data_IF_828344978489
#
_entry.id   IF_828344978489
#
_cell.length_a   1.000
_cell.length_b   1.000
_cell.length_c   1.000
_cell.angle_alpha   90.00
_cell.angle_beta   90.00
_cell.angle_gamma   90.00
#
_symmetry.space_group_name_H-M   'P 1'
#
loop_
_entity.id
_entity.type
_entity.pdbx_description
1 polymer ?
#
# COMPACT_ATOMS: atom_id res chain seq x y z
N UNK A 1 22.01 11.82 -10.80
CA UNK A 1 22.79 10.47 -11.40
C UNK A 1 21.45 9.18 -10.35
N UNK A 2 21.75 7.90 -11.07
CA UNK A 2 20.45 7.23 -10.63
C UNK A 2 20.86 7.06 -9.31
N UNK A 3 20.17 6.84 -8.26
CA UNK A 3 20.86 6.27 -6.68
C UNK A 3 20.20 4.56 -6.71
N UNK A 4 21.65 4.20 -6.17
CA UNK A 4 21.31 2.64 -5.82
C UNK A 4 21.44 2.55 -4.33
N UNK A 5 21.06 1.71 -3.30
CA UNK A 5 20.76 1.19 -2.17
C UNK A 5 22.34 0.11 -2.33
N UNK A 6 23.64 -0.13 -1.82
CA UNK A 6 24.39 -0.65 -1.07
C UNK A 6 23.89 -1.47 0.18
N UNK A 7 23.47 -2.52 0.21
CA UNK A 7 23.41 -3.41 1.18
C UNK A 7 24.18 -4.57 1.20
N UNK A 8 24.28 -4.49 2.84
CA UNK A 8 26.07 -5.70 3.29
C UNK A 8 24.80 -6.52 4.58
N UNK A 9 25.14 -7.72 4.59
CA UNK A 9 24.35 -8.57 5.97
C UNK A 9 25.08 -7.71 6.84
N UNK A 10 23.54 -7.83 7.09
CA UNK A 10 23.40 -7.52 8.54
C UNK A 10 23.45 -8.25 10.26
N UNK A 11 24.02 -7.57 11.07
CA UNK A 11 24.33 -8.30 12.12
C UNK A 11 22.33 -8.07 12.65
N UNK A 12 22.58 -9.13 13.85
CA UNK A 12 20.97 -9.03 14.55
C UNK A 12 20.41 -7.98 14.83
N UNK A 13 19.07 -7.19 14.10
CA UNK A 13 18.59 -5.82 14.78
C UNK A 13 17.93 -5.70 16.22
N UNK A 14 18.42 -4.33 16.24
CA UNK A 14 17.88 -4.40 17.73
C UNK A 14 17.09 -2.93 18.14
N UNK A 15 16.55 -2.80 19.02
CA UNK A 15 16.00 -1.13 18.85
C UNK A 15 14.55 -1.04 19.10
N UNK A 16 13.94 0.11 19.03
CA UNK A 16 12.84 0.53 18.58
C UNK A 16 12.49 1.29 17.58
N UNK A 17 11.54 1.02 16.32
CA UNK A 17 10.76 1.37 15.49
C UNK A 17 9.88 2.17 15.54
N UNK A 18 9.17 3.42 14.79
CA UNK A 18 7.83 3.92 15.00
C UNK A 18 7.40 3.34 13.35
N UNK A 19 6.28 3.12 13.58
CA UNK A 19 5.37 2.78 12.30
C UNK A 19 4.75 4.09 11.80
N UNK A 20 5.03 4.51 10.67
CA UNK A 20 4.31 5.58 9.98
C UNK A 20 2.87 5.23 9.71
N UNK A 21 2.03 6.04 8.82
CA UNK A 21 0.96 6.27 8.95
C UNK A 21 1.07 5.32 7.02
N UNK A 22 -0.06 4.92 6.91
CA UNK A 22 0.02 3.69 6.11
C UNK A 22 -0.81 4.45 4.64
N UNK A 23 0.27 3.65 3.58
CA UNK A 23 0.23 4.24 2.33
C UNK A 23 -1.17 4.26 1.55
N UNK A 24 -1.80 2.96 1.49
CA UNK A 24 -2.69 2.66 0.91
C UNK A 24 -4.16 2.80 1.82
N UNK A 25 -4.20 4.11 2.92
CA UNK A 25 -4.96 4.20 3.93
C UNK A 25 -4.93 6.02 3.63
N UNK A 26 -3.59 6.87 3.53
CA UNK A 26 -3.54 8.18 3.31
C UNK A 26 -3.69 8.30 1.85
N UNK A 27 -3.58 7.79 0.84
CA UNK A 27 -4.05 8.13 -0.38
C UNK A 27 -5.16 8.33 -1.23
N UNK A 28 -5.94 7.10 -0.18
CA UNK A 28 -7.96 7.57 -0.69
C UNK A 28 -8.46 8.88 0.07
N UNK A 29 -8.06 9.14 1.58
CA UNK A 29 -8.13 9.97 2.18
C UNK A 29 -7.95 11.57 1.83
N UNK A 30 -6.76 11.63 1.07
CA UNK A 30 -6.41 12.80 0.53
C UNK A 30 -7.31 13.00 -0.33
N UNK A 31 -8.13 12.26 -1.69
CA UNK A 31 -8.77 12.09 -2.78
C UNK A 31 -9.98 12.62 -2.03
N UNK A 32 -10.55 11.90 -0.60
CA UNK A 32 -11.74 12.26 -0.26
C UNK A 32 -11.71 14.23 0.17
N UNK A 33 -10.62 14.62 0.46
CA UNK A 33 -10.71 15.90 0.85
C UNK A 33 -11.10 16.67 0.29
N UNK A 34 -11.12 16.61 -1.58
CA UNK A 34 -12.27 17.24 -2.40
C UNK A 34 -13.59 16.90 -1.98
N UNK A 35 -13.98 16.02 -1.50
CA UNK A 35 -15.67 15.99 -0.77
C UNK A 35 -16.33 17.07 0.47
N UNK A 36 -15.02 17.44 1.02
CA UNK A 36 -15.18 18.59 1.90
C UNK A 36 -15.17 19.85 1.20
N UNK A 37 -16.44 21.07 2.32
CA UNK A 37 -16.62 22.03 1.87
C UNK A 37 -15.26 23.20 2.71
N UNK A 38 -14.54 22.71 3.98
CA UNK A 38 -13.75 23.38 4.67
C UNK A 38 -12.25 22.70 5.03
N UNK A 39 -11.36 23.42 4.83
CA UNK A 39 -10.27 23.05 5.63
C UNK A 39 -10.35 21.28 6.11
N UNK A 40 -8.91 20.22 5.92
CA UNK A 40 -9.18 18.90 6.35
C UNK A 40 -7.65 18.82 7.30
N UNK A 41 -7.07 18.77 8.07
CA UNK A 41 -5.81 18.47 9.33
C UNK A 41 -5.78 16.78 9.18
N UNK A 42 -4.86 16.65 8.69
CA UNK A 42 -4.03 15.10 8.52
C UNK A 42 -3.13 14.82 9.27
N UNK A 43 -3.11 13.95 10.26
CA UNK A 43 -2.06 13.68 10.97
C UNK A 43 -1.51 12.61 10.44
N UNK A 44 0.30 11.98 10.82
CA UNK A 44 0.62 10.69 10.90
C UNK A 44 0.80 10.61 8.92
N UNK A 45 1.11 11.30 8.16
CA UNK A 45 1.43 11.20 6.79
C UNK A 45 2.72 10.95 6.37
N UNK A 46 2.89 9.82 6.16
CA UNK A 46 4.19 9.64 5.41
C UNK A 46 4.91 10.18 4.69
N UNK A 47 6.40 10.53 4.38
CA UNK A 47 6.44 11.49 3.67
C UNK A 47 7.21 10.20 2.39
N UNK A 48 5.96 9.89 1.23
CA UNK A 48 6.76 9.10 0.19
C UNK A 48 6.16 9.70 -0.98
N UNK A 49 6.94 9.28 -2.13
CA UNK A 49 6.52 9.50 -3.55
C UNK A 49 5.34 9.61 -4.04
N UNK A 50 4.30 8.97 -3.49
CA UNK A 50 3.00 8.33 -3.67
C UNK A 50 2.35 9.60 -2.99
N UNK A 51 2.38 10.12 -1.91
CA UNK A 51 1.96 11.29 -1.52
C UNK A 51 2.34 12.47 -2.25
N UNK A 52 3.21 12.42 -1.83
CA UNK A 52 3.60 14.19 -3.00
C UNK A 52 3.17 13.97 -4.26
N UNK A 53 2.83 13.57 -5.17
CA UNK A 53 2.39 13.37 -6.65
C UNK A 53 0.75 13.23 -6.10
N UNK A 54 0.23 13.02 -5.03
CA UNK A 54 -1.27 13.12 -4.38
C UNK A 54 -1.71 14.53 -4.60
N UNK A 55 -0.57 15.18 -3.52
CA UNK A 55 -0.67 16.99 -3.38
C UNK A 55 -0.65 17.38 -5.03
N UNK A 56 0.27 17.09 -5.37
CA UNK A 56 0.23 17.93 -7.08
C UNK A 56 -0.72 17.30 -7.35
N UNK A 57 -1.30 16.59 -7.63
CA UNK A 57 -2.96 15.98 -8.07
C UNK A 57 -4.00 17.36 -7.33
N UNK A 58 -3.88 17.34 -6.05
CA UNK A 58 -5.10 18.18 -5.72
C UNK A 58 -4.53 19.37 -6.18
N UNK A 59 -3.09 19.98 -5.72
CA UNK A 59 -3.13 21.81 -5.90
C UNK A 59 -3.12 21.57 -7.13
N UNK A 60 -3.15 20.63 -8.54
CA UNK A 60 -3.76 20.97 -9.78
C UNK A 60 -5.30 21.22 -9.84
N UNK A 61 -5.97 20.65 -8.87
CA UNK A 61 -7.43 20.74 -8.91
C UNK A 61 -7.46 21.96 -7.91
N UNK A 62 -6.63 22.94 -7.75
CA UNK A 62 -6.71 24.45 -7.10
C UNK A 62 -7.08 24.08 -5.61
N UNK A 63 -6.84 22.98 -5.07
CA UNK A 63 -6.84 23.10 -3.37
C UNK A 63 -5.05 23.44 -2.54
N UNK A 64 -5.13 24.24 -2.12
CA UNK A 64 -4.38 24.26 -0.84
C UNK A 64 -3.47 23.25 -0.07
N UNK A 65 -2.35 23.13 0.10
CA UNK A 65 -1.93 21.75 0.33
C UNK A 65 -0.48 22.27 1.02
N UNK A 66 -0.98 22.28 2.26
CA UNK A 66 0.47 22.58 3.45
C UNK A 66 0.61 21.21 4.14
N UNK A 67 2.33 21.24 4.04
CA UNK A 67 3.07 19.95 5.20
C UNK A 67 3.83 20.65 6.16
N UNK A 68 3.55 20.11 7.17
CA UNK A 68 4.51 20.34 8.82
C UNK A 68 4.73 19.00 9.35
N UNK A 69 6.26 18.23 8.44
CA UNK A 69 6.14 17.30 8.98
C UNK A 69 5.58 15.98 8.39
N UNK A 70 4.77 15.26 9.89
CA UNK A 70 3.85 14.46 9.36
C UNK A 70 2.59 14.93 9.26
N UNK A 71 2.06 15.98 9.19
CA UNK A 71 1.43 16.89 8.84
C UNK A 71 0.65 17.13 8.10
N UNK A 72 -1.13 16.90 7.23
CA UNK A 72 -0.66 17.75 6.05
C UNK A 72 -1.94 18.66 6.19
N UNK A 73 -2.23 19.73 5.30
CA UNK A 73 -3.37 20.45 6.03
C UNK A 73 -3.66 20.65 4.44
N UNK A 74 -4.99 20.24 4.31
CA UNK A 74 -5.81 20.41 2.86
C UNK A 74 -6.76 21.10 3.06
N UNK A 75 -6.83 22.06 1.78
CA UNK A 75 -8.04 23.31 2.12
C UNK A 75 -8.39 23.00 0.45
N UNK A 76 -9.54 22.77 0.36
CA UNK A 76 -10.35 22.54 -1.03
C UNK A 76 -11.40 23.41 -1.95
N UNK A 77 -11.24 24.55 -0.87
CA UNK A 77 -12.23 25.66 -1.04
C UNK A 77 -11.37 26.22 -2.63
N UNK A 78 -10.15 26.42 -2.84
CA UNK A 78 -10.39 26.95 -3.71
C UNK A 78 -10.20 26.12 -5.42
N UNK A 79 -10.81 24.57 -4.98
CA UNK A 79 -11.32 23.61 -6.43
C UNK A 79 -11.52 24.16 -7.28
N UNK A 80 -10.95 23.75 -8.59
CA UNK A 80 -11.93 24.51 -9.73
C UNK A 80 -11.95 23.91 -11.20
N UNK A 81 -10.81 22.91 -11.02
CA UNK A 81 -11.09 21.87 -12.18
C UNK A 81 -11.25 20.37 -12.05
N UNK A 82 -11.67 19.78 -12.83
CA UNK A 82 -11.95 18.63 -12.99
C UNK A 82 -11.70 17.49 -13.37
N UNK A 83 -9.96 17.68 -13.86
CA UNK A 83 -10.03 16.53 -14.72
C UNK A 83 -8.29 16.32 -14.24
N UNK A 84 -7.69 15.46 -14.34
CA UNK A 84 -5.98 15.38 -13.89
C UNK A 84 -5.35 15.43 -14.99
N UNK A 85 -4.77 15.60 -15.73
CA UNK A 85 -3.48 15.89 -16.81
C UNK A 85 -2.90 14.74 -16.25
N UNK A 86 -2.36 14.02 -18.05
CA UNK A 86 -1.90 12.77 -18.46
C UNK A 86 -0.77 12.81 -17.31
N UNK A 87 0.07 13.49 -17.29
CA UNK A 87 1.71 13.64 -16.75
C UNK A 87 1.62 13.31 -15.34
N UNK A 88 0.23 13.77 -14.28
CA UNK A 88 0.51 13.42 -13.14
C UNK A 88 -0.56 12.58 -12.72
N UNK A 89 -1.73 11.75 -13.67
CA UNK A 89 -2.51 10.66 -13.64
C UNK A 89 -1.30 9.42 -13.99
N UNK A 90 -0.98 9.45 -14.65
CA UNK A 90 0.22 8.55 -14.95
C UNK A 90 1.32 7.90 -14.24
N UNK A 91 1.56 9.24 -13.18
CA UNK A 91 2.81 8.72 -11.84
C UNK A 91 2.30 7.50 -11.27
N UNK A 92 1.12 7.35 -10.85
CA UNK A 92 0.55 6.34 -10.23
C UNK A 92 -1.09 5.95 -9.85
N UNK A 93 -0.77 4.18 -9.65
CA UNK A 93 -2.09 3.48 -9.70
C UNK A 93 -2.93 4.36 -9.14
N UNK A 94 -2.87 4.85 -7.93
CA UNK A 94 -3.91 5.53 -7.10
C UNK A 94 -4.50 6.85 -7.56
N UNK A 95 -3.95 7.37 -8.72
CA UNK A 95 -4.61 8.70 -9.44
C UNK A 95 -5.91 8.16 -9.63
N UNK A 96 -6.42 6.88 -10.00
CA UNK A 96 -7.64 6.55 -10.10
C UNK A 96 -8.69 6.93 -9.09
N UNK A 97 -8.54 6.69 -7.96
CA UNK A 97 -9.37 7.46 -6.51
C UNK A 97 -9.87 8.74 -7.09
N UNK A 98 -9.52 9.60 -7.85
CA UNK A 98 -9.83 11.06 -7.81
C UNK A 98 -11.16 10.50 -9.10
N UNK A 99 -11.53 9.67 -9.66
CA UNK A 99 -12.40 9.69 -10.21
C UNK A 99 -14.08 9.39 -9.56
N UNK A 100 -14.22 8.58 -8.58
CA UNK A 100 -15.05 8.51 -7.63
C UNK A 100 -15.21 10.43 -6.70
N UNK A 101 -14.34 10.70 -6.33
CA UNK A 101 -14.29 12.51 -5.36
C UNK A 101 -15.11 13.24 -7.05
N UNK A 102 -14.32 13.06 -7.79
CA UNK A 102 -14.34 14.38 -9.07
C UNK A 102 -15.81 13.80 -9.04
N UNK A 103 -16.01 12.46 -9.51
CA UNK A 103 -17.78 12.24 -9.93
C UNK A 103 -18.96 13.02 -8.90
N UNK A 104 -18.58 12.46 -8.09
CA UNK A 104 -19.25 13.25 -6.81
C UNK A 104 -19.35 14.81 -6.53
N UNK A 105 -18.41 15.39 -6.98
CA UNK A 105 -18.16 16.67 -6.22
C UNK A 105 -18.90 17.45 -7.89
N UNK A 106 -18.49 17.05 -8.78
CA UNK A 106 -18.57 17.85 -10.20
C UNK A 106 -20.20 17.32 -11.41
N UNK A 107 -20.30 16.13 -10.83
CA UNK A 107 -21.15 15.34 -11.96
C UNK A 107 -19.89 14.93 -13.43
N UNK A 108 -19.04 15.15 -13.18
CA UNK A 108 -17.91 14.97 -14.21
C UNK A 108 -16.45 14.43 -13.57
N UNK A 109 -15.80 13.62 -14.51
CA UNK A 109 -14.08 13.09 -13.74
C UNK A 109 -13.72 12.59 -15.52
N UNK A 110 -12.55 13.12 -15.77
CA UNK A 110 -11.52 12.49 -16.63
C UNK A 110 -10.19 12.16 -16.04
N UNK A 111 -9.56 11.17 -16.46
CA UNK A 111 -8.49 11.21 -16.13
C UNK A 111 -8.23 10.06 -17.22
N UNK A 112 -6.71 9.65 -17.49
CA UNK A 112 -5.73 8.99 -17.93
C UNK A 112 -5.38 8.18 -17.31
N UNK A 113 -5.82 6.65 -17.53
CA UNK A 113 -4.93 5.53 -16.71
C UNK A 113 -3.53 5.55 -16.90
N UNK A 114 -2.76 5.51 -15.64
CA UNK A 114 -1.30 4.57 -15.98
C UNK A 114 -1.42 3.56 -16.48
N UNK A 115 0.15 3.88 -17.46
CA UNK A 115 0.21 2.15 -17.89
C UNK A 115 0.51 1.63 -16.92
N UNK A 116 0.63 0.18 -17.81
CA UNK A 116 0.08 -0.95 -17.01
C UNK A 116 1.22 -1.45 -15.77
N UNK A 117 0.63 -2.21 -14.94
CA UNK A 117 1.76 -2.27 -13.60
C UNK A 117 2.27 -3.27 -14.07
N UNK A 118 3.01 -3.19 -13.62
CA UNK A 118 4.29 -4.36 -13.57
C UNK A 118 3.71 -5.93 -12.73
N UNK A 119 3.14 -5.82 -11.59
CA UNK A 119 3.20 -6.95 -10.72
C UNK A 119 1.23 -7.70 -11.58
N UNK A 120 0.99 -7.28 -12.47
CA UNK A 120 -0.72 -6.87 -12.79
C UNK A 120 -1.50 -7.01 -13.88
N UNK A 121 -2.41 -7.31 -14.54
CA UNK A 121 -3.52 -6.25 -14.58
C UNK A 121 -4.58 -5.45 -13.57
N UNK A 122 -4.77 -4.56 -13.88
CA UNK A 122 -5.53 -3.93 -12.96
C UNK A 122 -6.97 -3.02 -13.54
N UNK A 123 -7.67 -4.25 -14.22
CA UNK A 123 -8.48 -3.55 -15.17
C UNK A 123 -9.71 -2.25 -14.15
N UNK A 124 -10.08 -1.59 -14.89
CA UNK A 124 -11.08 -0.42 -13.99
C UNK A 124 -12.47 -0.58 -14.24
N UNK A 125 -12.90 -2.24 -14.95
CA UNK A 125 -14.07 -2.39 -15.18
C UNK A 125 -14.63 -2.50 -13.98
N UNK A 126 -14.44 -2.58 -12.63
CA UNK A 126 -15.51 -2.26 -11.10
C UNK A 126 -15.55 -1.24 -10.99
N UNK A 127 -14.65 -0.30 -11.04
CA UNK A 127 -14.95 0.93 -10.86
C UNK A 127 -15.92 1.89 -11.57
N UNK A 128 -16.14 1.39 -13.10
CA UNK A 128 -17.22 1.76 -13.92
C UNK A 128 -18.32 1.21 -13.67
N UNK A 129 -18.58 0.08 -13.51
CA UNK A 129 -19.97 -0.94 -13.20
C UNK A 129 -20.19 -0.18 -12.14
N UNK A 130 -19.70 0.01 -10.65
CA UNK A 130 -19.93 1.04 -9.46
C UNK A 130 -20.56 2.58 -10.22
N UNK A 131 -19.62 2.88 -10.99
CA UNK A 131 -20.32 4.85 -11.53
C UNK A 131 -21.64 4.37 -12.12
N UNK A 132 -21.62 3.40 -13.19
CA UNK A 132 -22.68 3.06 -13.99
C UNK A 132 -23.99 3.03 -13.24
N UNK A 133 -23.98 1.98 -11.98
CA UNK A 133 -25.23 1.75 -11.30
C UNK A 133 -25.51 2.88 -10.38
N UNK A 134 -24.55 4.54 -9.58
CA UNK A 134 -24.93 5.45 -9.36
C UNK A 134 -25.52 6.13 -10.63
N UNK A 135 -25.58 5.84 -12.04
CA UNK A 135 -26.45 6.74 -12.60
C UNK A 135 -25.62 7.60 -13.39
N UNK A 136 -24.13 7.57 -13.70
CA UNK A 136 -23.20 7.89 -14.51
C UNK A 136 -23.03 7.21 -15.67
N UNK A 137 -22.86 7.65 -16.92
CA UNK A 137 -22.06 7.02 -18.00
C UNK A 137 -20.62 7.36 -17.65
N UNK A 138 -20.15 5.95 -18.17
CA UNK A 138 -18.34 6.07 -17.66
C UNK A 138 -18.05 4.70 -18.72
N UNK A 139 -16.69 5.35 -19.33
CA UNK A 139 -16.49 5.06 -20.59
C UNK A 139 -14.94 4.93 -20.38
N UNK A 140 -14.34 4.00 -21.26
CA UNK A 140 -12.90 4.03 -21.37
C UNK A 140 -12.46 3.99 -22.79
N UNK A 141 -11.37 4.99 -23.00
CA UNK A 141 -11.28 4.96 -23.89
C UNK A 141 -9.77 5.35 -24.86
N UNK A 142 -9.28 4.78 -25.39
CA UNK A 142 -7.43 4.55 -25.53
C UNK A 142 -6.99 4.96 -24.26
N UNK A 143 -6.96 4.97 -23.08
CA UNK A 143 -6.76 4.37 -21.74
C UNK A 143 -7.32 5.80 -20.92
N UNK A 144 -7.92 6.79 -21.82
CA UNK A 144 -8.63 7.86 -21.16
C UNK A 144 -9.89 7.18 -20.55
N UNK A 145 -10.41 7.47 -18.97
CA UNK A 145 -11.49 6.71 -18.59
C UNK A 145 -12.29 8.75 -18.40
N UNK A 146 -13.74 8.55 -18.87
CA UNK A 146 -14.50 9.73 -18.70
C UNK A 146 -15.96 9.02 -18.15
N UNK A 147 -16.37 10.15 -17.19
CA UNK A 147 -17.14 9.70 -16.11
C UNK A 147 -18.11 10.92 -16.14
N UNK A 148 -19.57 10.72 -15.90
CA UNK A 148 -20.30 11.79 -16.52
C UNK A 148 -21.93 11.83 -15.79
N UNK A 149 -22.38 12.24 -14.94
CA UNK A 149 -23.82 12.29 -14.29
C UNK A 149 -24.15 13.99 -14.58
N UNK A 150 -25.30 14.21 -14.72
CA UNK A 150 -26.13 15.08 -14.50
C UNK A 150 -26.72 14.80 -12.62
N UNK A 151 -26.90 14.14 -12.40
CA UNK A 151 -27.53 13.28 -10.92
C UNK A 151 -26.97 12.24 -11.01
N UNK A 152 -25.82 12.08 -9.55
CA UNK A 152 -26.28 10.35 -9.57
C UNK A 152 -27.10 10.25 -8.33
N UNK A 153 -27.45 8.74 -8.05
CA UNK A 153 -28.48 8.31 -7.34
C UNK A 153 -28.18 7.09 -6.48
N UNK A 154 -28.64 7.11 -5.48
CA UNK A 154 -28.50 6.03 -4.45
C UNK A 154 -28.81 4.53 -5.27
N UNK A 155 -28.31 3.37 -4.97
CA UNK A 155 -28.30 2.49 -5.37
C UNK A 155 -27.67 1.12 -4.68
N UNK A 156 -28.15 0.11 -5.25
CA UNK A 156 -27.73 -1.63 -4.43
C UNK A 156 -26.85 -2.03 -5.85
N UNK A 157 -25.05 -1.96 -5.46
CA UNK A 157 -24.75 -2.40 -6.36
C UNK A 157 -23.76 -3.51 -5.68
N UNK A 158 -23.79 -4.58 -6.08
CA UNK A 158 -22.31 -5.83 -6.03
C UNK A 158 -21.26 -5.17 -6.69
N UNK A 159 -19.82 -5.82 -6.29
CA UNK A 159 -19.07 -5.75 -7.04
C UNK A 159 -19.08 -7.39 -7.26
N UNK A 160 -18.34 -7.81 -8.17
CA UNK A 160 -17.84 -8.88 -8.80
C UNK A 160 -16.53 -9.69 -7.67
N UNK A 161 -16.09 -9.03 -7.39
CA UNK A 161 -15.22 -9.46 -6.16
C UNK A 161 -14.56 -8.17 -5.41
N UNK A 162 -13.60 -8.43 -3.84
CA UNK A 162 -13.53 -7.52 -2.61
C UNK A 162 -12.31 -6.58 -3.12
N UNK A 163 -12.59 -5.99 -4.28
CA UNK A 163 -11.46 -4.86 -5.24
C UNK A 163 -11.61 -3.41 -4.10
N UNK A 164 -10.18 -3.28 -3.45
CA UNK A 164 -10.08 -2.14 -2.83
C UNK A 164 -10.67 -0.89 -3.23
N UNK A 165 -9.59 -0.63 -4.69
CA UNK A 165 -10.06 0.50 -5.09
C UNK A 165 -11.35 0.97 -5.85
N UNK A 166 -11.89 -0.26 -6.06
CA UNK A 166 -13.49 0.05 -6.60
C UNK A 166 -14.11 0.07 -5.68
N UNK A 167 -13.81 -0.55 -4.10
CA UNK A 167 -15.14 0.23 -2.93
C UNK A 167 -14.44 1.31 -2.74
N UNK A 168 -13.31 1.87 -2.76
CA UNK A 168 -13.22 3.52 -2.25
C UNK A 168 -13.68 4.48 -3.58
N UNK A 169 -13.26 4.14 -4.39
CA UNK A 169 -14.11 4.88 -5.30
C UNK A 169 -15.70 4.89 -5.50
N UNK A 170 -15.95 3.45 -4.84
CA UNK A 170 -17.85 3.36 -5.03
C UNK A 170 -18.30 4.42 -3.80
N UNK A 171 -17.54 4.33 -2.71
CA UNK A 171 -17.73 4.99 -1.36
C UNK A 171 -17.79 6.37 -1.55
N UNK A 172 -16.66 6.75 -2.35
CA UNK A 172 -16.52 8.59 -2.95
C UNK A 172 -17.83 8.49 -3.54
N UNK A 173 -18.08 8.07 -4.66
CA UNK A 173 -19.04 8.25 -5.81
C UNK A 173 -20.49 8.47 -4.95
N UNK A 174 -20.94 7.78 -3.91
CA UNK A 174 -21.76 7.37 -3.53
C UNK A 174 -22.06 8.31 -2.77
N UNK A 175 -21.25 9.44 -1.87
CA UNK A 175 -21.47 10.70 -1.33
C UNK A 175 -22.07 11.72 -1.88
N UNK A 176 -21.56 11.81 -2.89
CA UNK A 176 -22.65 12.71 -4.26
C UNK A 176 -24.37 11.80 -4.53
N UNK A 177 -23.90 11.39 -4.50
CA UNK A 177 -25.70 10.43 -4.82
C UNK A 177 -26.72 10.77 -4.42
N UNK A 178 -27.84 11.25 -4.49
CA UNK A 178 -28.81 11.15 -3.70
C UNK A 178 -29.61 9.86 -3.45
N UNK A 179 -29.94 9.90 -2.10
CA UNK A 179 -30.94 8.63 -1.63
C UNK A 179 -29.37 7.83 -0.89
N UNK A 180 -29.76 6.12 -0.32
CA UNK A 180 -29.15 5.64 0.31
C UNK A 180 -29.02 4.61 -1.14
N UNK A 181 -26.80 4.60 -0.80
CA UNK A 181 -26.33 3.06 -1.32
C UNK A 181 -25.64 2.14 -0.87
N UNK A 182 -26.29 0.87 -1.14
CA UNK A 182 -25.41 0.16 -0.50
C UNK A 182 -24.61 -0.91 -1.28
N UNK A 183 -23.35 -0.87 -0.94
CA UNK A 183 -22.19 -1.80 -1.49
C UNK A 183 -22.33 -3.06 -0.94
N UNK A 184 -22.45 -4.23 -2.11
CA UNK A 184 -22.42 -5.52 -1.23
C UNK A 184 -20.83 -6.16 -2.01
N UNK A 185 -19.85 -7.13 -1.15
CA UNK A 185 -18.99 -7.73 -1.68
C UNK A 185 -17.77 -6.71 -1.38
N UNK A 186 -18.08 -5.78 -0.48
CA UNK A 186 -17.15 -4.53 -0.30
C UNK A 186 -15.65 -5.04 0.48
N UNK A 187 -14.68 -4.34 -0.43
CA UNK A 187 -13.05 -4.65 0.50
C UNK A 187 -13.46 -4.86 1.59
N UNK A 188 -12.70 -5.35 2.74
CA UNK A 188 -12.86 -5.41 4.50
C UNK A 188 -11.61 -4.98 4.81
N UNK A 189 -10.58 -4.35 4.20
CA UNK A 189 -8.86 -3.76 4.75
C UNK A 189 -9.07 -2.75 5.57
N UNK A 190 -8.47 -2.98 6.35
CA UNK A 190 -8.61 -2.03 7.64
C UNK A 190 -8.52 -0.15 7.18
N UNK A 191 -7.90 -0.35 6.02
CA UNK A 191 -7.41 1.12 4.93
C UNK A 191 -9.04 1.58 4.18
N UNK A 192 -9.85 0.51 3.90
CA UNK A 192 -11.43 0.82 3.91
C UNK A 192 -12.03 1.45 5.45
N UNK A 193 -11.83 0.77 6.30
CA UNK A 193 -12.68 1.13 7.68
C UNK A 193 -11.82 2.10 8.04
N UNK A 194 -10.69 2.95 7.68
CA UNK A 194 -9.96 4.01 7.90
C UNK A 194 -10.53 5.28 7.00
N UNK A 195 -10.64 4.69 5.32
CA UNK A 195 -11.71 5.93 4.96
C UNK A 195 -12.97 6.08 5.34
N UNK A 196 -13.95 5.05 5.93
CA UNK A 196 -14.96 5.16 6.60
C UNK A 196 -14.96 6.09 7.26
N UNK A 197 -13.94 5.89 8.66
CA UNK A 197 -13.86 6.75 9.97
C UNK A 197 -13.57 8.21 9.50
N UNK A 198 -12.81 8.30 8.28
CA UNK A 198 -12.53 9.73 8.35
C UNK A 198 -13.37 10.25 7.50
N UNK A 199 -14.37 9.71 6.52
CA UNK A 199 -15.66 10.31 5.87
C UNK A 199 -16.62 10.39 7.00
N UNK A 200 -16.70 9.71 7.94
CA UNK A 200 -17.79 9.62 9.07
C UNK A 200 -17.29 11.04 10.02
N UNK A 201 -16.17 11.10 10.12
CA UNK A 201 -15.58 12.40 11.10
C UNK A 201 -15.77 13.58 9.94
N UNK A 202 -16.06 13.36 8.63
CA UNK A 202 -16.53 14.62 8.09
C UNK A 202 -17.54 14.89 7.93
N UNK A 203 -18.43 14.19 8.38
CA UNK A 203 -20.29 14.47 8.51
C UNK A 203 -20.89 13.54 7.88
N UNK A 204 -20.21 12.59 7.28
CA UNK A 204 -21.09 11.18 6.49
C UNK A 204 -21.87 10.73 6.83
N UNK A 205 -22.61 10.39 6.56
CA UNK A 205 -23.44 9.11 7.26
C UNK A 205 -23.15 7.45 6.31
N UNK A 206 -22.36 7.57 7.12
CA UNK A 206 -22.47 5.40 6.28
C UNK A 206 -21.72 5.12 7.49
N UNK A 207 -22.14 3.41 7.47
CA UNK A 207 -21.75 2.38 8.12
C UNK A 207 -21.35 1.06 7.34
N UNK A 208 -20.76 0.37 8.26
CA UNK A 208 -20.17 -1.12 7.96
C UNK A 208 -18.96 -0.80 6.81
N UNK A 209 -18.22 0.13 7.04
CA UNK A 209 -16.96 0.60 6.51
C UNK A 209 -16.08 -0.54 7.16
N UNK A 210 -15.04 -1.55 6.25
CA UNK A 210 -13.92 -3.14 6.80
C UNK A 210 -14.91 -3.94 6.83
N UNK A 211 -16.11 -4.23 6.55
CA UNK A 211 -16.87 -5.07 6.21
C UNK A 211 -17.66 -5.72 5.18
N UNK A 212 -18.42 -6.75 4.41
CA UNK A 212 -18.60 -7.52 3.21
C UNK A 212 -19.68 -6.18 2.60
N UNK A 213 -20.74 -5.06 3.71
CA UNK A 213 -21.29 -4.63 3.22
C UNK A 213 -21.34 -3.40 3.69
N UNK A 214 -21.71 -2.27 2.99
CA UNK A 214 -21.36 -0.88 3.06
C UNK A 214 -22.53 -0.26 2.96
N UNK A 215 -22.92 0.98 3.66
CA UNK A 215 -24.08 1.50 3.46
C UNK A 215 -23.65 3.37 3.60
N UNK A 216 -24.09 3.99 2.72
CA UNK A 216 -24.11 5.52 2.28
C UNK A 216 -25.58 6.01 2.11
N UNK A 217 -25.84 6.87 2.81
CA UNK A 217 -26.78 8.12 3.04
C UNK A 217 -26.10 9.63 1.99
N UNK A 218 -26.04 9.55 0.83
CA UNK A 218 -25.45 10.44 0.09
C UNK A 218 -26.40 12.00 0.08
N UNK A 219 -25.90 12.89 -0.98
CA UNK A 219 -26.12 14.15 -0.74
C UNK A 219 -26.00 14.73 0.28
N UNK A 220 -25.67 14.62 1.40
CA UNK A 220 -24.82 15.54 2.42
C UNK A 220 -24.04 16.31 2.23
N UNK A 221 -23.62 17.23 2.61
CA UNK A 221 -22.66 18.46 2.74
C UNK A 221 -21.43 18.11 3.71
N UNK A 222 -20.12 18.10 3.32
CA UNK A 222 -19.36 17.53 4.42
C UNK A 222 -18.31 18.37 4.51
N UNK A 223 -17.90 18.70 5.95
CA UNK A 223 -16.81 19.67 6.62
C UNK A 223 -15.76 18.91 6.45
N UNK A 224 -14.51 20.07 6.60
CA UNK A 224 -13.05 19.47 6.87
C UNK A 224 -13.11 18.81 8.33
N UNK A 225 -12.29 17.61 8.77
CA UNK A 225 -11.82 17.00 9.90
C UNK A 225 -10.30 16.99 10.25
N UNK A 226 -10.04 17.40 11.36
CA UNK A 226 -8.95 16.95 12.13
C UNK A 226 -8.61 15.29 12.61
N UNK A 227 -7.82 14.50 11.41
CA UNK A 227 -7.60 12.78 11.24
C UNK A 227 -6.57 12.69 11.62
N UNK A 228 -6.24 11.10 12.08
CA UNK A 228 -5.16 10.60 11.84
C UNK A 228 -4.86 9.42 11.71
N UNK A 229 -3.97 9.43 9.97
CA UNK A 229 -4.19 8.67 9.55
C UNK A 229 -3.46 6.82 10.49
N UNK A 230 -4.51 6.04 10.22
CA UNK A 230 -3.89 4.35 10.79
C UNK A 230 -2.30 4.28 10.61
N UNK A 231 -1.52 3.48 11.37
CA UNK A 231 -0.66 2.70 11.07
C UNK A 231 -0.68 1.71 9.57
N UNK A 232 1.03 2.02 8.93
CA UNK A 232 0.71 1.19 8.19
C UNK A 232 1.19 -0.16 8.22
N UNK A 233 0.64 -1.34 8.29
CA UNK A 233 0.28 -2.75 8.29
C UNK A 233 1.40 -3.33 7.74
N UNK A 234 1.64 -2.87 6.62
CA UNK A 234 2.71 -3.21 5.38
C UNK A 234 4.49 -2.88 6.19
N UNK A 235 4.50 -1.73 6.46
CA UNK A 235 6.19 -1.34 6.79
C UNK A 235 5.97 -1.51 8.26
N UNK A 236 4.88 -2.43 8.88
CA UNK A 236 5.21 -3.34 10.08
C UNK A 236 5.29 -4.80 9.83
N UNK A 237 4.65 -5.33 8.44
CA UNK A 237 5.32 -6.40 8.55
C UNK A 237 6.84 -6.64 7.91
N UNK A 238 7.23 -5.64 7.40
CA UNK A 238 8.71 -5.03 6.51
C UNK A 238 9.61 -5.45 8.01
N UNK A 239 9.22 -4.69 8.62
CA UNK A 239 10.28 -4.59 9.80
C UNK A 239 9.96 -5.61 10.61
N UNK A 240 8.63 -6.45 11.21
CA UNK A 240 8.81 -7.85 11.33
C UNK A 240 9.30 -8.93 10.74
N UNK A 241 9.48 -8.99 9.38
CA UNK A 241 10.39 -9.83 8.20
C UNK A 241 11.37 -9.10 8.56
N UNK A 242 12.12 -8.42 8.48
CA UNK A 242 13.99 -7.85 8.85
C UNK A 242 14.29 -8.58 10.37
N UNK A 243 13.71 -8.31 11.43
CA UNK A 243 13.99 -8.67 12.15
C UNK A 243 14.28 -10.68 12.77
N UNK A 244 12.95 -11.09 11.85
CA UNK A 244 12.94 -12.47 11.52
C UNK A 244 14.15 -12.84 10.64
N UNK A 245 14.52 -12.27 9.35
CA UNK A 245 15.92 -12.67 8.75
C UNK A 245 17.14 -12.36 9.12
N UNK A 246 17.24 -11.22 10.00
CA UNK A 246 18.44 -11.13 10.46
C UNK A 246 18.67 -11.38 11.98
N UNK A 247 17.68 -12.14 12.57
CA UNK A 247 17.78 -12.20 13.91
C UNK A 247 17.72 -10.96 15.06
N UNK A 248 17.59 -11.15 16.63
CA UNK A 248 17.66 -10.20 17.23
C UNK A 248 16.43 -9.33 17.64
N UNK A 249 16.05 -8.73 18.58
CA UNK A 249 14.90 -7.89 19.12
C UNK A 249 14.59 -6.79 18.72
N UNK A 250 13.06 -6.45 18.37
CA UNK A 250 12.79 -5.05 18.05
C UNK A 250 11.46 -4.90 18.38
N UNK A 251 11.26 -3.86 18.92
CA UNK A 251 9.85 -2.87 19.42
C UNK A 251 9.11 -2.31 18.25
N UNK A 252 8.47 -2.26 17.71
CA UNK A 252 7.41 -1.37 16.85
C UNK A 252 6.81 -0.84 17.86
N UNK A 253 6.52 0.38 17.74
CA UNK A 253 5.82 1.60 18.21
C UNK A 253 4.82 1.77 17.12
N UNK A 254 3.44 2.64 17.59
CA UNK A 254 2.47 2.92 16.74
C UNK A 254 1.67 2.11 15.87
N UNK A 255 2.57 0.85 16.05
CA UNK A 255 1.78 -0.87 15.17
C UNK A 255 0.20 -0.91 15.61
N UNK A 256 -0.44 -1.52 14.15
CA UNK A 256 -1.91 -2.23 14.74
C UNK A 256 -1.98 -3.43 14.56
N UNK A 257 -1.77 -3.89 15.53
CA UNK A 257 -1.74 -5.46 15.66
C UNK A 257 -2.24 -6.25 15.19
N UNK A 258 -3.83 -6.06 15.39
CA UNK A 258 -4.80 -6.39 14.74
C UNK A 258 -5.24 -6.95 13.41
N UNK A 259 -4.63 -5.74 12.21
CA UNK A 259 -4.16 -6.02 11.09
C UNK A 259 -3.03 -6.12 10.48
N UNK A 260 -2.01 -6.83 11.62
CA UNK A 260 -0.87 -7.84 11.15
C UNK A 260 -1.34 -9.26 11.61
N UNK A 261 -2.05 -9.67 12.15
CA UNK A 261 -2.15 -10.85 12.26
C UNK A 261 -1.29 -11.75 11.64
N UNK A 262 -1.64 -12.15 10.42
CA UNK A 262 -1.85 -13.19 9.57
C UNK A 262 0.04 -13.41 9.13
N UNK A 263 0.64 -11.79 9.52
CA UNK A 263 2.21 -12.20 9.28
C UNK A 263 2.46 -11.94 10.80
N UNK A 264 2.06 -12.13 11.98
CA UNK A 264 2.55 -12.45 13.39
C UNK A 264 1.83 -13.55 13.76
N UNK A 265 0.76 -14.76 13.02
CA UNK A 265 0.94 -15.85 13.51
C UNK A 265 2.07 -16.59 12.23
N UNK A 266 2.35 -16.33 11.27
CA UNK A 266 2.97 -16.75 10.42
C UNK A 266 4.72 -16.71 10.93
N UNK A 267 5.13 -15.63 11.72
CA UNK A 267 6.50 -15.63 11.95
C UNK A 267 6.81 -16.44 13.01
N UNK A 268 5.28 -16.37 14.04
CA UNK A 268 5.14 -17.17 15.08
C UNK A 268 5.81 -18.60 14.82
N UNK A 269 5.05 -19.54 13.60
CA UNK A 269 5.70 -20.45 13.41
C UNK A 269 7.07 -20.67 13.11
N UNK A 270 7.48 -19.66 12.63
CA UNK A 270 9.03 -19.91 11.66
C UNK A 270 10.03 -19.75 13.42
N UNK A 271 9.54 -19.86 14.81
CA UNK A 271 10.33 -19.83 15.60
C UNK A 271 10.57 -18.18 16.09
N UNK A 272 9.79 -17.66 16.14
CA UNK A 272 9.65 -15.87 16.54
C UNK A 272 8.75 -15.64 17.59
N UNK A 273 9.17 -15.17 18.52
CA UNK A 273 8.90 -14.88 19.74
C UNK A 273 7.89 -13.71 19.58
N UNK A 274 6.99 -13.31 19.42
CA UNK A 274 5.82 -11.80 19.19
C UNK A 274 5.23 -11.78 20.31
N UNK A 275 5.18 -10.42 20.72
CA UNK A 275 4.11 -10.07 22.07
C UNK A 275 3.80 -9.05 21.41
N UNK A 276 2.15 -8.51 21.59
CA UNK A 276 1.56 -7.21 21.00
C UNK A 276 0.97 -6.60 22.30
N UNK A 277 1.23 -5.27 22.22
CA UNK A 277 0.48 -4.48 23.19
C UNK A 277 -0.95 -3.92 22.33
N UNK A 278 -1.34 -2.87 22.75
CA UNK A 278 -2.56 -1.64 22.53
C UNK A 278 -1.64 -1.11 20.85
N UNK A 279 -0.87 -0.90 21.00
CA UNK A 279 -0.11 0.37 19.32
C UNK A 279 1.04 -0.34 19.27
N UNK A 280 1.76 -1.63 20.48
CA UNK A 280 3.15 -1.84 19.58
C UNK A 280 3.26 -3.24 19.19
N UNK A 281 4.31 -3.78 18.79
CA UNK A 281 4.94 -5.22 18.71
C UNK A 281 6.05 -5.26 19.03
N UNK A 282 6.47 -6.42 19.82
CA UNK A 282 7.40 -7.06 19.75
C UNK A 282 8.17 -8.21 19.41
N UNK A 283 8.88 -8.13 18.55
CA UNK A 283 9.48 -9.48 17.99
C UNK A 283 10.88 -9.55 18.79
N UNK A 284 11.28 -11.01 18.57
CA UNK A 284 12.37 -11.53 19.05
C UNK A 284 12.64 -12.87 18.51
N UNK A 285 14.07 -12.90 17.82
CA UNK A 285 14.41 -14.57 17.30
C UNK A 285 15.73 -14.34 17.95
N UNK A 286 15.90 -15.52 18.08
CA UNK A 286 17.29 -16.36 19.14
C UNK A 286 17.24 -17.27 18.06
N UNK A 287 19.02 -17.79 17.31
CA UNK A 287 18.27 -19.01 16.91
C UNK A 287 17.65 -19.15 15.31
N UNK A 288 18.36 -20.63 14.70
CA UNK A 288 17.74 -20.70 13.44
C UNK A 288 16.25 -20.33 13.11
N UNK A 289 15.86 -19.53 11.88
CA UNK A 289 14.80 -19.75 11.93
C UNK A 289 14.55 -20.74 10.91
N UNK A 290 12.70 -21.20 11.30
CA UNK A 290 12.57 -22.23 10.78
C UNK A 290 11.32 -22.18 9.57
N UNK A 291 10.99 -23.24 8.50
CA UNK A 291 10.62 -22.59 7.31
C UNK A 291 8.81 -22.70 7.89
N UNK A 292 8.47 -21.30 7.24
CA UNK A 292 6.75 -21.14 7.79
C UNK A 292 6.16 -22.01 6.97
N UNK A 293 4.60 -22.49 7.12
CA UNK A 293 3.72 -23.02 6.49
C UNK A 293 3.42 -23.02 5.39
N UNK A 294 2.96 -23.68 4.17
CA UNK A 294 2.43 -22.65 3.10
C UNK A 294 2.14 -22.01 3.08
N UNK A 295 2.00 -20.46 2.46
CA UNK A 295 1.45 -19.10 2.64
C UNK A 295 0.62 -18.79 1.43
N UNK A 296 -0.67 -18.39 1.71
CA UNK A 296 -1.52 -17.91 0.21
C UNK A 296 -1.84 -16.29 0.07
N UNK A 297 -1.64 -15.69 -0.67
CA UNK A 297 -2.40 -14.78 -0.62
C UNK A 297 -4.16 -14.27 -0.81
N UNK A 298 -4.85 -13.79 -0.18
CA UNK A 298 -6.24 -13.67 -0.28
C UNK A 298 -6.55 -12.13 0.18
N UNK A 299 -7.60 -11.89 0.10
CA UNK A 299 -8.43 -10.83 0.22
C UNK A 299 -8.50 -10.67 1.76
N UNK A 300 -8.71 -9.58 2.63
CA UNK A 300 -8.52 -9.19 4.21
C UNK A 300 -9.84 -9.77 4.40
N UNK A 301 -9.69 -10.80 5.35
CA UNK A 301 -8.39 -10.92 6.31
C UNK A 301 -7.47 -12.31 6.05
N UNK A 302 -7.89 -12.37 5.08
CA UNK A 302 -6.78 -13.52 4.56
C UNK A 302 -5.48 -13.12 4.65
N UNK A 303 -4.44 -13.67 4.58
CA UNK A 303 -2.73 -13.10 4.54
C UNK A 303 -2.38 -11.77 3.18
N UNK A 304 -1.92 -10.74 3.39
CA UNK A 304 -1.78 -9.70 2.78
C UNK A 304 -0.90 -10.63 1.53
N UNK A 305 -1.54 -9.82 0.47
CA UNK A 305 -0.32 -9.55 -1.16
C UNK A 305 0.69 -8.60 -1.00
N UNK A 306 0.76 -7.55 -0.29
CA UNK A 306 1.55 -6.88 -0.11
C UNK A 306 2.55 -6.93 0.75
N UNK A 307 2.52 -8.28 1.86
CA UNK A 307 3.34 -8.26 2.74
C UNK A 307 3.96 -9.67 2.56
N UNK A 308 3.50 -10.44 1.35
CA UNK A 308 4.19 -11.73 0.72
C UNK A 308 4.99 -11.64 0.86
N UNK A 309 6.36 -10.32 -0.09
CA UNK A 309 7.58 -10.43 -0.66
C UNK A 309 8.33 -10.68 0.42
N UNK A 310 8.21 -9.56 1.43
CA UNK A 310 9.30 -9.37 2.65
C UNK A 310 8.88 -10.59 3.30
N UNK A 311 7.72 -11.45 3.83
CA UNK A 311 7.63 -12.89 4.15
C UNK A 311 8.48 -14.09 3.43
N UNK A 312 8.53 -14.09 1.91
CA UNK A 312 9.19 -14.69 1.45
C UNK A 312 10.54 -14.49 1.33
N UNK A 313 11.28 -13.86 1.51
CA UNK A 313 12.41 -12.77 1.65
C UNK A 313 13.30 -13.11 2.74
N UNK A 314 12.34 -12.98 4.31
CA UNK A 314 13.02 -13.59 5.17
C UNK A 314 12.85 -14.98 5.49
N UNK A 315 12.05 -15.75 4.99
CA UNK A 315 12.34 -17.15 4.79
C UNK A 315 13.47 -17.55 3.64
N UNK A 316 14.51 -16.87 3.25
CA UNK A 316 15.69 -17.19 2.66
C UNK A 316 16.44 -17.97 3.35
N UNK A 317 16.68 -17.72 4.76
CA UNK A 317 17.71 -18.35 5.42
C UNK A 317 17.09 -19.29 6.22
N UNK A 318 15.67 -19.27 6.12
CA UNK A 318 14.83 -20.37 6.85
C UNK A 318 15.14 -21.74 6.70
N UNK A 319 15.33 -22.77 7.84
CA UNK A 319 15.47 -23.48 7.78
C UNK A 319 14.44 -24.94 6.86
N UNK A 320 14.33 -25.46 6.14
CA UNK A 320 13.37 -26.41 5.30
C UNK A 320 12.90 -26.05 3.88
N UNK A 321 11.61 -26.34 3.58
CA UNK A 321 11.06 -26.08 2.50
C UNK A 321 9.35 -25.41 2.87
N UNK A 322 9.20 -24.33 2.13
CA UNK A 322 7.92 -23.56 2.22
C UNK A 322 7.45 -23.27 0.67
N UNK A 323 6.18 -22.74 0.26
CA UNK A 323 5.33 -22.27 -0.63
C UNK A 323 4.80 -21.34 -0.67
N UNK A 324 4.72 -20.19 -1.62
CA UNK A 324 4.13 -19.11 -1.46
C UNK A 324 2.95 -18.97 -2.81
N UNK A 325 2.17 -19.07 -2.29
CA UNK A 325 1.01 -18.69 -3.50
C UNK A 325 0.40 -17.35 -3.77
N UNK A 326 0.60 -16.94 -5.19
CA UNK A 326 -0.49 -15.67 -5.36
C UNK A 326 -2.04 -15.73 -6.11
N UNK A 327 -2.80 -15.57 -5.15
CA UNK A 327 -4.55 -15.55 -6.22
C UNK A 327 -4.57 -13.97 -6.35
N UNK A 328 -4.22 -12.88 -6.34
CA UNK A 328 -4.35 -11.67 -6.35
C UNK A 328 -4.15 -11.03 -7.63
N UNK A 329 -2.76 -11.07 -7.56
CA UNK A 329 -1.78 -10.63 -9.10
C UNK A 329 -1.17 -11.13 -9.80
N UNK A 330 -1.23 -11.58 -10.97
CA UNK A 330 -0.79 -12.27 -11.81
C UNK A 330 0.81 -12.44 -11.97
N UNK A 331 1.52 -11.39 -12.05
CA UNK A 331 2.98 -11.28 -11.90
C UNK A 331 3.75 -10.90 -10.49
N UNK A 332 3.38 -10.92 -9.15
CA UNK A 332 3.78 -10.71 -8.13
C UNK A 332 5.06 -11.10 -7.89
N UNK A 333 5.39 -12.10 -8.55
CA UNK A 333 6.61 -12.63 -8.45
C UNK A 333 7.91 -12.08 -9.20
N UNK A 334 7.70 -11.37 -9.89
CA UNK A 334 8.79 -10.67 -10.52
C UNK A 334 10.02 -10.51 -9.76
N UNK A 335 10.13 -10.29 -8.71
CA UNK A 335 11.56 -10.18 -7.62
C UNK A 335 11.77 -11.45 -7.31
N UNK A 336 11.38 -12.48 -7.57
CA UNK A 336 11.91 -13.75 -7.14
C UNK A 336 13.21 -14.12 -8.81
N UNK A 337 12.89 -13.55 -9.54
CA UNK A 337 14.19 -13.54 -10.00
C UNK A 337 15.59 -12.97 -10.03
N UNK A 338 15.26 -11.88 -9.12
CA UNK A 338 16.42 -11.02 -8.56
C UNK A 338 17.02 -11.88 -7.18
N UNK A 339 16.12 -12.26 -6.40
CA UNK A 339 16.46 -12.80 -5.03
C UNK A 339 17.51 -14.33 -5.75
N UNK A 340 16.99 -15.16 -6.66
CA UNK A 340 17.85 -16.01 -7.37
C UNK A 340 19.18 -15.87 -7.77
N UNK A 341 19.27 -14.60 -8.18
CA UNK A 341 20.76 -13.70 -8.08
C UNK A 341 21.92 -13.73 -6.42
N UNK A 342 20.95 -13.87 -5.42
CA UNK A 342 22.06 -13.90 -4.33
C UNK A 342 22.16 -15.52 -3.88
N UNK A 343 21.76 -16.36 -4.76
CA UNK A 343 21.98 -17.85 -4.41
C UNK A 343 20.92 -18.85 -3.94
N UNK A 344 19.67 -17.54 -3.85
CA UNK A 344 18.30 -18.43 -3.05
C UNK A 344 17.56 -19.55 -4.10
N UNK A 345 17.48 -20.56 -3.68
CA UNK A 345 16.34 -21.88 -4.27
C UNK A 345 15.70 -21.98 -4.25
N UNK A 346 14.56 -20.75 -5.15
CA UNK A 346 13.36 -20.76 -5.44
C UNK A 346 13.37 -21.37 -6.99
N UNK A 347 12.39 -21.75 -7.07
CA UNK A 347 11.05 -22.50 -8.10
C UNK A 347 9.64 -22.05 -8.06
N UNK A 348 9.55 -21.53 -9.37
CA UNK A 348 8.28 -20.88 -9.71
C UNK A 348 7.67 -21.74 -10.77
N UNK A 349 6.27 -21.77 -10.53
CA UNK A 349 5.21 -22.36 -11.00
C UNK A 349 3.83 -21.95 -11.04
N UNK A 350 3.58 -21.09 -12.21
CA UNK A 350 2.93 -20.37 -12.72
C UNK A 350 2.77 -19.17 -11.41
N UNK A 351 1.05 -19.50 -10.18
CA UNK A 351 1.14 -18.57 -9.31
C UNK A 351 1.53 -19.24 -8.12
N UNK A 352 2.65 -20.02 -8.12
CA UNK A 352 3.44 -20.56 -6.81
C UNK A 352 4.58 -20.80 -6.91
N UNK A 353 5.39 -19.88 -6.04
CA UNK A 353 6.80 -20.11 -5.68
C UNK A 353 6.92 -21.01 -4.21
N UNK A 354 7.90 -22.48 -4.59
CA UNK A 354 8.48 -23.11 -3.64
C UNK A 354 10.20 -22.63 -3.11
N UNK A 355 10.03 -22.15 -1.68
CA UNK A 355 10.95 -21.98 -2.01
C UNK A 355 12.30 -23.36 -0.66
N UNK A 356 13.33 -23.50 -1.01
CA UNK A 356 14.05 -24.38 -0.24
C UNK A 356 15.23 -23.37 0.38
N UNK A 357 15.27 -23.06 1.82
CA UNK A 357 15.76 -22.13 2.99
C UNK A 357 16.98 -22.67 2.98
N UNK A 358 17.74 -21.76 3.57
CA UNK A 358 18.76 -21.94 4.33
C UNK A 358 20.09 -22.43 3.20
N UNK A 359 20.11 -21.98 2.50
CA UNK A 359 21.14 -22.33 1.30
C UNK A 359 22.17 -20.77 1.94
N UNK A 360 23.55 -21.30 1.26
CA UNK A 360 24.51 -19.64 1.87
C UNK A 360 23.90 -18.81 0.40
N UNK A 361 23.92 -16.90 0.65
CA UNK A 361 23.57 -16.50 0.14
C UNK A 361 25.10 -15.10 0.02
N UNK A 362 24.75 -14.96 -1.49
CA UNK A 362 25.87 -14.21 -1.75
C UNK A 362 25.79 -12.68 -2.05
N UNK A 363 26.52 -11.87 -2.02
CA UNK A 363 26.28 -10.51 -2.75
C UNK A 363 25.94 -10.10 -4.38
N UNK A 364 25.18 -9.71 -4.51
CA UNK A 364 24.28 -9.66 -6.20
C UNK A 364 24.13 -8.10 -6.37
N UNK A 365 24.21 -7.83 -7.80
CA UNK A 365 23.49 -6.80 -8.63
C UNK A 365 22.22 -6.62 -8.52
N UNK A 366 21.06 -6.23 -8.07
CA UNK A 366 20.02 -6.31 -7.74
C UNK A 366 18.73 -5.32 -8.48
N UNK A 367 18.14 -5.75 -9.31
CA UNK A 367 16.75 -4.00 -9.72
C UNK A 367 15.64 -4.14 -9.39
N UNK A 368 14.89 -3.27 -7.96
CA UNK A 368 14.05 -3.37 -8.05
C UNK A 368 12.93 -3.08 -9.01
N UNK A 369 11.86 -3.68 -9.46
CA UNK A 369 11.26 -3.39 -10.20
C UNK A 369 9.86 -2.72 -10.06
N UNK A 370 9.21 -3.01 -8.52
CA UNK A 370 8.19 -2.61 -7.85
C UNK A 370 8.26 -2.60 -6.35
N UNK A 371 7.54 -1.92 -5.66
CA UNK A 371 7.85 -1.22 -4.05
C UNK A 371 7.76 -2.68 -3.36
N UNK A 372 6.87 -3.78 -3.51
CA UNK A 372 7.29 -4.52 -1.98
C UNK A 372 8.18 -5.45 -2.83
N UNK A 373 8.31 -5.39 -3.92
CA UNK A 373 9.71 -6.48 -4.80
C UNK A 373 10.49 -5.98 -4.24
N UNK A 374 10.94 -4.63 -3.91
CA UNK A 374 11.96 -3.71 -3.26
C UNK A 374 12.60 -3.97 -2.51
N UNK A 375 11.46 -3.99 -1.32
CA UNK A 375 11.24 -4.11 -0.04
C UNK A 375 12.25 -5.42 0.25
N UNK A 376 11.57 -6.70 -0.82
CA UNK A 376 12.20 -8.22 -0.40
C UNK A 376 13.43 -8.12 -0.37
N UNK A 377 14.16 -7.34 -2.05
CA UNK A 377 15.66 -7.34 -1.83
C UNK A 377 16.25 -7.45 -1.36
N UNK A 378 15.76 -5.93 -0.39
CA UNK A 378 16.94 -5.04 0.63
C UNK A 378 17.09 -6.48 1.71
N UNK A 379 15.95 -7.14 2.12
CA UNK A 379 15.39 -8.02 3.41
C UNK A 379 16.37 -9.51 2.87
N UNK A 380 16.42 -9.43 1.44
CA UNK A 380 17.52 -10.66 0.88
C UNK A 380 18.76 -10.88 0.50
N UNK A 381 19.33 -9.13 0.46
CA UNK A 381 20.45 -8.27 0.13
C UNK A 381 21.10 -8.67 1.84
N UNK A 382 20.49 -8.25 2.79
CA UNK A 382 20.82 -7.79 4.75
C UNK A 382 20.80 -9.68 4.59
N UNK A 383 21.02 -10.52 4.38
CA UNK A 383 21.11 -11.80 5.03
C UNK A 383 22.37 -12.37 3.75
N UNK A 384 23.03 -11.86 2.84
CA UNK A 384 23.88 -12.38 2.07
C UNK A 384 25.13 -11.46 2.46
N UNK A 385 26.15 -12.56 2.45
CA UNK A 385 27.48 -12.26 2.42
C UNK A 385 27.77 -11.45 1.44
N UNK A 386 28.75 -10.34 1.44
CA UNK A 386 29.26 -9.38 1.17
C UNK A 386 28.49 -8.28 0.66
N UNK A 387 28.78 -7.29 -0.20
CA UNK A 387 27.47 -5.48 -0.34
C UNK A 387 27.22 -6.30 -1.53
N UNK A 388 25.82 -6.04 -1.75
CA UNK A 388 24.96 -6.07 -2.94
C UNK A 388 24.38 -4.25 -3.08
N UNK A 389 24.49 -4.41 -4.41
CA UNK A 389 23.77 -3.15 -4.75
C UNK A 389 22.50 -3.47 -6.08
N UNK A 390 21.36 -2.51 -5.61
CA UNK A 390 20.03 -2.58 -5.35
C UNK A 390 19.28 -1.12 -6.48
N UNK A 391 19.55 -1.46 -7.35
CA UNK A 391 19.19 -0.41 -8.37
C UNK A 391 17.72 0.17 -8.23
N UNK A 392 16.87 1.22 -8.66
CA UNK A 392 15.48 1.04 -8.56
C UNK A 392 14.89 1.80 -7.07
N UNK A 393 15.44 2.44 -6.74
CA UNK A 393 15.52 3.04 -5.39
C UNK A 393 14.08 3.61 -5.47
N UNK A 394 13.90 4.34 -6.14
CA UNK A 394 12.47 5.28 -6.37
C UNK A 394 11.14 4.02 -5.99
N UNK A 395 11.58 2.92 -6.36
CA UNK A 395 9.87 2.47 -6.36
C UNK A 395 9.82 2.06 -5.13
N UNK A 396 10.49 1.93 -3.89
CA UNK A 396 10.94 1.66 -2.54
C UNK A 396 10.44 2.82 -2.06
N UNK A 397 10.64 3.91 -2.39
CA UNK A 397 10.92 5.61 -1.93
C UNK A 397 9.10 5.71 -2.03
N UNK A 398 8.39 4.92 -2.95
CA UNK A 398 6.67 5.23 -3.79
C UNK A 398 6.08 4.69 -2.01
N UNK A 399 6.68 3.85 -1.32
CA UNK A 399 5.89 3.41 -0.12
C UNK A 399 6.16 3.20 0.91
N UNK A 400 7.21 3.15 1.53
CA UNK A 400 8.51 3.61 3.05
C UNK A 400 8.77 4.75 3.31
N UNK A 401 8.54 5.63 4.32
CA UNK A 401 8.67 6.99 4.34
C UNK A 401 10.37 6.47 5.28
N UNK A 402 11.71 6.81 4.46
CA UNK A 402 12.97 6.42 4.90
C UNK A 402 13.13 5.05 5.30
N UNK A 403 13.07 4.16 4.78
CA UNK A 403 13.17 2.61 5.27
C UNK A 403 14.69 2.35 5.15
N UNK A 404 15.43 3.17 5.10
CA UNK A 404 17.06 3.03 4.84
C UNK A 404 17.80 3.58 6.58
N UNK A 405 16.52 4.50 7.01
CA UNK A 405 17.28 5.23 8.00
C UNK A 405 16.08 4.43 9.09
N UNK A 406 15.24 3.70 8.83
CA UNK A 406 14.46 3.09 9.70
C UNK A 406 15.51 1.96 10.17
N UNK A 407 15.93 1.09 9.25
CA UNK A 407 16.87 -0.34 9.26
C UNK A 407 17.95 -0.20 9.55
N UNK A 408 18.49 1.16 9.68
CA UNK A 408 20.01 1.95 10.15
C UNK A 408 20.00 1.80 11.53
N UNK A 409 18.99 2.76 11.67
CA UNK A 409 18.72 2.69 13.51
C UNK A 409 19.04 1.56 14.11
N UNK A 410 18.17 0.69 13.85
CA UNK A 410 18.35 -0.67 14.41
C UNK A 410 19.23 -1.73 14.00
N UNK A 411 20.51 -1.10 13.62
CA UNK A 411 21.93 -1.77 13.19
C UNK A 411 22.30 -2.28 11.85
N UNK A 412 20.73 -2.27 10.66
CA UNK A 412 20.90 -2.60 9.69
C UNK A 412 22.62 -1.98 8.98
N UNK A 413 22.78 -3.33 8.14
CA UNK A 413 24.37 -2.02 7.01
C UNK A 413 24.08 -1.79 5.82
N UNK A 414 23.15 -0.89 5.42
CA UNK A 414 22.87 -0.15 4.27
C UNK A 414 22.58 1.01 4.23
N UNK A 415 23.53 1.62 2.71
CA UNK A 415 23.39 3.33 2.63
C UNK A 415 23.19 3.51 0.63
N UNK A 416 22.73 4.82 0.63
CA UNK A 416 22.19 4.97 -1.09
C UNK A 416 23.51 5.16 -1.24
N UNK A 417 23.59 5.23 -2.42
CA UNK A 417 24.78 5.94 -3.06
C UNK A 417 24.47 6.80 -4.77
N UNK A 418 24.77 7.79 -5.45
CA UNK A 418 24.97 8.05 -6.23
C UNK A 418 25.94 7.21 -6.82
N UNK A 419 25.42 6.87 -8.18
CA UNK A 419 25.99 5.64 -9.29
C UNK A 419 26.60 6.71 -10.61
N UNK A 420 27.74 7.26 -10.84
CA UNK A 420 27.67 7.63 -12.21
C UNK A 420 27.18 6.75 -13.23
N UNK A 421 26.85 7.45 -14.35
CA UNK A 421 26.27 6.85 -15.51
C UNK A 421 27.40 7.08 -16.06
N UNK A 422 28.27 5.50 -16.25
CA UNK A 422 28.92 5.29 -17.35
C UNK A 422 28.87 5.79 -18.81
N UNK A 423 28.85 6.53 -19.18
CA UNK A 423 28.45 7.02 -20.98
C UNK A 423 29.22 5.96 -21.72
#
# INVERSE_FOLDING_TARGET
>A
MPAALLVSKSPPLCGELTVHGAKNSVLPILAATLLCRTPCVLHNCPDILDVTHTLQILRHLGCSCERSGSTLSIDPRGFAENAVPPALAGSMRASSLFLGALLARTGAAALTLPGGCPIGARPIDYHLQAFRALGASAEEEGGTVRCRADRLHGARLRLPGPSVGATENAMLAALGADGCTTIENAACEPEIADLGAFLCACGADLRGAGTPTIEIEGGKALHGATYTILPDRIETATYLCACAACGGALTLRRAAPASCAGVIEALGQCGCRIRCGYDTIAIHRQGPLTACRPVTARPYPGFPTDAMPVLLAAQLGAQGKTSFTETIFENRFLYVQELRKLGAKLSQDGRTVRLQGAEPLHAARLRAGDLRGGAALVLGAMQAEGESTIFGVKHIQRGYDNLEAALQSAGARLKTVEIPIKV
#
